data_IF_799612898571
#
_entry.id   IF_799612898571
#
_cell.length_a   1.000
_cell.length_b   1.000
_cell.length_c   1.000
_cell.angle_alpha   90.00
_cell.angle_beta   90.00
_cell.angle_gamma   90.00
#
_symmetry.space_group_name_H-M   'P 1'
#
loop_
_entity.id
_entity.type
_entity.pdbx_description
1 polymer ?
#
# COMPACT_ATOMS: atom_id res chain seq x y z
N UNK A 1 -87.31 28.94 -50.10
CA UNK A 1 -86.34 29.76 -50.77
C UNK A 1 -84.81 29.94 -49.47
N UNK A 2 -83.63 29.05 -50.26
CA UNK A 2 -82.95 29.60 -49.93
C UNK A 2 -81.69 29.62 -48.16
N UNK A 3 -81.40 28.96 -48.23
CA UNK A 3 -80.05 28.51 -47.07
C UNK A 3 -78.84 29.35 -47.27
N UNK A 4 -78.89 29.88 -46.12
CA UNK A 4 -77.19 30.62 -45.83
C UNK A 4 -76.79 29.93 -44.43
N UNK A 5 -75.87 29.26 -44.09
CA UNK A 5 -74.97 28.58 -43.07
C UNK A 5 -73.87 30.08 -42.45
N UNK A 6 -73.46 29.99 -41.40
CA UNK A 6 -72.13 30.68 -40.58
C UNK A 6 -72.14 29.58 -39.39
N UNK A 7 -71.02 28.47 -39.65
CA UNK A 7 -69.54 28.65 -39.34
C UNK A 7 -69.40 28.67 -37.84
N UNK A 8 -69.27 27.21 -37.16
CA UNK A 8 -68.67 27.23 -35.81
C UNK A 8 -66.93 27.18 -35.65
N UNK A 9 -66.47 28.60 -35.19
CA UNK A 9 -64.94 27.96 -34.84
C UNK A 9 -64.79 27.97 -33.12
N UNK A 10 -64.56 26.48 -33.27
CA UNK A 10 -64.55 26.14 -31.82
C UNK A 10 -62.35 26.34 -32.46
N UNK A 11 -61.77 27.54 -31.05
CA UNK A 11 -61.04 27.80 -31.13
C UNK A 11 -60.04 26.80 -30.38
N UNK A 12 -59.08 25.74 -31.68
CA UNK A 12 -58.34 24.15 -30.79
C UNK A 12 -57.03 25.42 -30.27
N UNK A 13 -56.79 25.24 -29.09
CA UNK A 13 -55.71 25.11 -28.43
C UNK A 13 -54.87 24.62 -28.36
N UNK A 14 -54.25 24.12 -29.79
CA UNK A 14 -52.81 23.22 -29.96
C UNK A 14 -52.03 23.28 -28.66
N UNK A 15 -52.09 22.03 -28.01
CA UNK A 15 -51.52 21.46 -27.03
C UNK A 15 -50.29 20.91 -27.85
N UNK A 16 -49.16 21.91 -27.05
CA UNK A 16 -47.42 21.83 -27.39
C UNK A 16 -47.30 20.01 -26.90
N UNK A 17 -46.58 19.15 -28.02
CA UNK A 17 -46.11 18.11 -27.63
C UNK A 17 -45.18 17.96 -27.12
N UNK A 18 -45.21 17.41 -25.49
CA UNK A 18 -44.91 16.76 -24.28
C UNK A 18 -43.31 16.51 -24.90
N UNK A 19 -42.14 17.21 -24.49
CA UNK A 19 -41.20 17.06 -25.06
C UNK A 19 -40.67 15.30 -24.62
N UNK A 20 -39.91 14.92 -25.75
CA UNK A 20 -39.87 13.48 -25.64
C UNK A 20 -38.53 13.16 -24.40
N UNK A 21 -39.09 11.75 -24.25
CA UNK A 21 -38.30 11.43 -23.14
C UNK A 21 -36.93 11.34 -23.51
N UNK A 22 -36.23 12.50 -22.78
CA UNK A 22 -34.68 12.62 -23.18
C UNK A 22 -33.82 11.29 -22.79
N UNK A 23 -33.85 10.49 -24.36
CA UNK A 23 -33.76 9.31 -23.96
C UNK A 23 -31.54 9.32 -23.08
N UNK A 24 -31.64 8.55 -21.95
CA UNK A 24 -31.12 8.17 -21.52
C UNK A 24 -29.89 7.57 -21.81
N UNK A 25 -28.66 8.12 -22.36
CA UNK A 25 -27.58 7.47 -23.18
C UNK A 25 -27.59 6.44 -22.42
N UNK A 26 -27.31 4.91 -23.36
CA UNK A 26 -27.82 3.37 -23.01
C UNK A 26 -26.60 3.23 -22.17
N UNK A 27 -26.57 2.97 -20.27
CA UNK A 27 -25.56 2.68 -19.95
C UNK A 27 -24.49 1.98 -20.60
N UNK A 28 -23.18 2.35 -20.27
CA UNK A 28 -22.00 2.22 -21.21
C UNK A 28 -21.86 0.30 -20.40
N UNK A 29 -21.83 -0.11 -21.71
CA UNK A 29 -21.58 -1.44 -22.00
C UNK A 29 -20.46 -2.37 -20.74
N UNK A 30 -20.33 -2.47 -19.18
CA UNK A 30 -19.43 -2.50 -18.77
C UNK A 30 -18.96 -4.32 -19.01
N UNK A 31 -17.65 -3.78 -19.88
CA UNK A 31 -17.12 -5.16 -20.01
C UNK A 31 -15.53 -5.85 -19.03
N UNK A 32 -15.93 -7.17 -18.51
CA UNK A 32 -14.97 -7.57 -17.77
C UNK A 32 -13.90 -7.99 -18.80
N UNK A 33 -12.82 -8.10 -18.03
CA UNK A 33 -12.22 -7.40 -16.69
C UNK A 33 -12.26 -6.29 -17.01
N UNK A 34 -12.07 -5.60 -15.83
CA UNK A 34 -11.90 -3.91 -15.77
C UNK A 34 -10.38 -3.63 -15.57
N UNK A 35 -10.25 -3.16 -16.32
CA UNK A 35 -8.57 -2.64 -16.45
C UNK A 35 -7.91 -1.44 -15.43
N UNK A 36 -7.62 -1.26 -14.42
CA UNK A 36 -6.56 -0.23 -13.91
C UNK A 36 -5.03 -0.30 -14.24
N UNK A 37 -4.39 0.80 -14.26
CA UNK A 37 -3.06 0.79 -14.04
C UNK A 37 -2.55 -0.05 -13.09
N UNK A 38 -1.21 -0.36 -13.24
CA UNK A 38 -0.57 -1.37 -12.49
C UNK A 38 0.64 -0.75 -12.34
N UNK A 39 0.58 -0.35 -10.77
CA UNK A 39 1.83 0.30 -10.12
C UNK A 39 3.32 -0.08 -10.59
N UNK A 40 4.22 0.67 -10.64
CA UNK A 40 5.57 0.26 -10.61
C UNK A 40 6.29 -0.36 -9.61
N UNK A 41 7.04 -1.88 -9.95
CA UNK A 41 7.99 -2.16 -9.12
C UNK A 41 8.54 -1.30 -7.93
N UNK A 42 8.61 -1.42 -6.52
CA UNK A 42 9.53 -1.11 -5.49
C UNK A 42 10.88 -0.98 -5.90
N UNK A 43 11.65 0.25 -6.23
CA UNK A 43 13.11 0.38 -6.10
C UNK A 43 13.97 -0.32 -5.21
N UNK A 44 15.02 -0.57 -4.96
CA UNK A 44 15.68 -1.11 -3.48
C UNK A 44 15.89 -0.13 -2.61
N UNK A 45 16.05 1.45 -2.96
CA UNK A 45 16.14 2.79 -2.18
C UNK A 45 14.79 3.04 -1.66
N UNK A 46 13.63 2.98 -2.18
CA UNK A 46 12.38 2.73 -1.92
C UNK A 46 11.71 2.00 -0.83
N UNK A 47 13.19 0.77 -0.17
CA UNK A 47 12.82 0.06 0.92
C UNK A 47 14.03 0.16 1.99
N UNK A 48 13.00 -0.04 2.93
CA UNK A 48 13.34 -0.33 4.58
C UNK A 48 13.27 -1.39 5.29
N UNK A 49 14.36 -1.65 5.54
CA UNK A 49 14.74 -2.96 6.46
C UNK A 49 14.13 -2.80 8.33
N UNK A 50 13.36 -3.47 8.45
CA UNK A 50 12.94 -3.21 9.96
C UNK A 50 13.45 -5.05 9.92
N UNK A 51 13.82 -4.76 11.73
CA UNK A 51 14.23 -5.61 12.52
C UNK A 51 13.35 -6.21 13.56
N UNK A 52 12.76 -7.86 13.13
CA UNK A 52 12.07 -8.32 14.04
C UNK A 52 12.28 -8.64 15.20
N UNK A 53 13.40 -9.72 15.29
CA UNK A 53 13.95 -10.47 16.38
C UNK A 53 15.71 -9.89 15.99
N UNK A 54 16.48 -10.35 17.22
CA UNK A 54 18.07 -9.51 17.36
C UNK A 54 18.46 -10.66 18.65
N UNK A 55 19.58 -11.88 18.13
CA UNK A 55 19.91 -12.06 19.66
C UNK A 55 21.67 -12.31 18.77
N UNK A 56 22.34 -13.03 19.94
CA UNK A 56 23.53 -13.42 19.43
C UNK A 56 23.93 -14.41 17.89
N UNK A 57 23.08 -15.40 18.11
CA UNK A 57 23.28 -16.32 16.77
C UNK A 57 22.98 -16.00 15.74
N UNK A 58 21.86 -15.26 15.64
CA UNK A 58 20.74 -14.35 14.37
C UNK A 58 20.01 -13.12 14.41
N UNK A 59 20.23 -12.48 13.58
CA UNK A 59 18.84 -11.43 13.40
C UNK A 59 17.87 -11.84 12.48
N UNK A 60 16.48 -11.48 12.66
CA UNK A 60 15.67 -11.61 11.68
C UNK A 60 14.93 -10.41 11.52
N UNK A 61 14.97 -10.15 9.84
CA UNK A 61 14.13 -8.88 9.50
C UNK A 61 13.34 -9.03 8.44
N UNK A 62 12.81 -7.91 8.18
CA UNK A 62 11.70 -7.94 7.36
C UNK A 62 11.60 -6.57 6.04
N UNK A 63 11.45 -6.49 4.95
CA UNK A 63 11.62 -5.99 4.02
C UNK A 63 10.05 -4.68 4.27
N UNK A 64 9.75 -3.37 4.23
CA UNK A 64 9.09 -2.61 3.73
C UNK A 64 9.21 -1.63 3.21
N UNK A 65 8.42 -1.33 2.24
CA UNK A 65 8.59 -0.29 1.52
C UNK A 65 8.24 1.56 2.37
N UNK A 66 8.95 1.90 1.44
CA UNK A 66 8.86 3.72 2.46
C UNK A 66 7.44 3.81 1.67
N UNK A 67 6.45 4.62 3.23
CA UNK A 67 5.55 5.00 2.44
C UNK A 67 5.23 6.17 1.83
N UNK A 68 6.84 7.30 2.02
CA UNK A 68 6.87 8.18 1.08
C UNK A 68 6.43 7.69 -0.50
N UNK A 69 7.92 6.61 -0.30
CA UNK A 69 7.84 6.08 -2.10
C UNK A 69 6.66 5.44 -2.38
N UNK A 70 5.83 4.99 -1.44
CA UNK A 70 4.30 4.48 -2.00
C UNK A 70 3.49 5.21 -2.48
N UNK A 71 3.22 6.61 -1.73
CA UNK A 71 2.80 8.03 -1.96
C UNK A 71 3.03 7.87 -3.66
N UNK A 72 4.32 8.12 -3.30
CA UNK A 72 4.57 8.92 -5.21
C UNK A 72 4.31 7.88 -6.28
N UNK A 73 4.41 6.34 -5.87
CA UNK A 73 4.28 5.58 -6.75
C UNK A 73 2.05 5.53 -7.46
N UNK A 74 1.78 5.43 -6.11
CA UNK A 74 0.25 5.74 -6.01
C UNK A 74 -0.31 7.25 -7.05
N UNK A 75 0.65 8.41 -6.97
CA UNK A 75 0.05 9.46 -7.61
C UNK A 75 0.99 9.42 -9.08
N UNK A 76 2.06 8.49 -9.31
CA UNK A 76 2.66 8.50 -10.75
C UNK A 76 1.59 7.77 -11.66
N UNK A 77 0.96 6.66 -10.55
CA UNK A 77 0.15 5.28 -11.31
C UNK A 77 -1.27 6.11 -12.05
N UNK A 78 -2.06 6.94 -10.85
CA UNK A 78 -3.50 7.23 -10.89
C UNK A 78 -3.56 8.54 -11.20
N UNK A 79 -2.23 9.23 -10.96
CA UNK A 79 -2.41 11.27 -10.53
C UNK A 79 -3.04 11.32 -9.04
N UNK A 80 -2.58 12.43 -8.73
CA UNK A 80 -2.82 13.16 -7.55
C UNK A 80 -4.28 12.57 -6.97
N UNK A 81 -4.63 13.15 -8.10
CA UNK A 81 -6.38 13.08 -7.65
C UNK A 81 -7.31 11.53 -8.22
N UNK A 82 -6.36 11.09 -8.48
CA UNK A 82 -7.17 9.84 -9.03
C UNK A 82 -7.47 8.60 -7.93
N UNK A 83 -6.59 9.42 -6.80
CA UNK A 83 -6.70 8.05 -5.57
C UNK A 83 -7.14 8.99 -4.48
N UNK A 84 -7.60 8.29 -3.12
CA UNK A 84 -7.82 8.82 -1.65
C UNK A 84 -7.28 8.04 -0.85
N UNK A 85 -7.29 8.41 0.14
CA UNK A 85 -6.93 8.06 1.89
C UNK A 85 -7.75 8.34 2.66
N UNK A 86 -8.42 7.56 3.50
CA UNK A 86 -8.64 7.90 4.57
C UNK A 86 -8.38 6.76 6.14
N UNK A 87 -8.16 7.29 7.18
CA UNK A 87 -8.24 6.44 8.25
C UNK A 87 -9.03 6.16 9.49
N UNK A 88 -9.46 5.17 9.90
CA UNK A 88 -10.37 4.76 10.73
C UNK A 88 -10.40 3.82 11.77
N UNK A 89 -10.94 3.98 12.93
CA UNK A 89 -10.64 2.88 14.07
C UNK A 89 -12.02 1.65 13.72
N UNK A 90 -11.81 0.26 13.59
CA UNK A 90 -12.62 -1.05 13.32
C UNK A 90 -11.90 -1.60 14.30
N UNK A 91 -12.78 -2.37 14.98
CA UNK A 91 -12.51 -3.54 16.27
C UNK A 91 -11.33 -3.03 17.28
N UNK A 92 -11.24 -1.91 17.63
CA UNK A 92 -9.81 -1.19 18.19
C UNK A 92 -8.91 -1.10 17.76
N UNK A 93 -8.72 -1.38 16.24
CA UNK A 93 -7.49 -1.49 15.16
C UNK A 93 -7.65 -0.26 14.51
N UNK A 94 -7.06 0.51 13.93
CA UNK A 94 -6.08 1.66 13.12
C UNK A 94 -6.48 1.28 11.97
N UNK A 95 -7.22 1.16 10.75
CA UNK A 95 -7.47 0.84 9.33
C UNK A 95 -7.41 2.16 8.33
N UNK A 96 -6.31 1.43 7.19
CA UNK A 96 -6.52 2.30 5.98
C UNK A 96 -7.51 1.85 4.78
N UNK A 97 -8.28 3.00 4.35
CA UNK A 97 -8.59 2.53 3.25
C UNK A 97 -8.65 3.33 1.99
N UNK A 98 -7.91 3.14 0.50
CA UNK A 98 -7.29 3.23 -0.33
C UNK A 98 -8.50 3.21 -1.47
N UNK A 99 -8.91 4.58 -1.84
CA UNK A 99 -9.56 3.98 -3.17
C UNK A 99 -9.26 4.63 -4.29
N UNK A 100 -9.45 3.75 -5.13
CA UNK A 100 -8.98 4.33 -6.58
C UNK A 100 -10.03 4.74 -7.47
N UNK A 101 -10.00 5.74 -8.45
CA UNK A 101 -11.64 6.36 -8.46
C UNK A 101 -11.55 5.21 -10.28
N UNK A 102 -12.91 5.04 -9.97
CA UNK A 102 -13.21 3.80 -11.43
C UNK A 102 -14.26 4.74 -12.41
N UNK A 103 -13.90 5.26 -13.11
CA UNK A 103 -14.65 6.20 -14.09
C UNK A 103 -15.76 5.48 -14.37
N UNK A 104 -16.11 4.33 -14.67
CA UNK A 104 -17.66 3.54 -15.09
C UNK A 104 -18.94 3.38 -14.10
N UNK A 105 -17.66 3.46 -12.31
CA UNK A 105 -18.63 3.59 -11.23
C UNK A 105 -19.31 5.25 -10.88
N UNK A 106 -18.36 6.09 -11.49
CA UNK A 106 -18.66 7.35 -10.98
C UNK A 106 -17.74 8.13 -9.52
N UNK A 107 -16.90 7.00 -9.11
CA UNK A 107 -16.39 6.80 -7.81
C UNK A 107 -15.36 5.89 -7.31
N UNK A 108 -14.45 6.21 -6.32
CA UNK A 108 -13.49 5.28 -6.02
C UNK A 108 -14.35 4.08 -5.41
N UNK A 109 -13.61 2.93 -6.05
CA UNK A 109 -13.26 1.92 -5.65
C UNK A 109 -12.64 1.56 -4.07
N UNK A 110 -12.85 1.41 -2.92
CA UNK A 110 -11.71 1.30 -1.92
C UNK A 110 -11.91 0.02 -1.30
N UNK A 111 -10.24 -0.42 -1.07
CA UNK A 111 -9.95 -1.21 -0.14
C UNK A 111 -8.95 -1.03 1.04
N UNK A 112 -9.58 -1.66 1.96
CA UNK A 112 -9.32 -1.34 3.37
C UNK A 112 -8.29 -2.65 3.96
N UNK A 113 -7.43 -1.94 4.48
CA UNK A 113 -6.74 -3.09 5.07
C UNK A 113 -6.01 -2.32 6.86
N UNK A 114 -5.45 -3.22 7.91
CA UNK A 114 -5.16 -2.88 9.13
C UNK A 114 -3.25 -3.54 8.66
N UNK A 115 -2.65 -2.47 9.78
CA UNK A 115 -1.34 -2.40 9.51
C UNK A 115 -1.24 -4.54 10.13
N UNK A 116 0.30 -4.75 9.39
CA UNK A 116 -0.14 -6.04 9.61
C UNK A 116 1.02 -6.53 10.84
N UNK A 117 0.04 -7.89 11.10
CA UNK A 117 0.42 -8.33 12.26
C UNK A 117 1.86 -8.62 12.41
N UNK A 118 3.22 -8.87 13.78
CA UNK A 118 4.23 -9.13 13.60
C UNK A 118 4.92 -8.58 14.91
N UNK A 119 5.38 -9.33 15.43
CA UNK A 119 6.87 -8.69 16.29
C UNK A 119 8.10 -7.89 14.67
N UNK A 120 7.47 -6.51 15.07
CA UNK A 120 8.94 -5.84 14.41
C UNK A 120 9.19 -4.75 15.65
N UNK A 121 10.78 -4.46 16.09
CA UNK A 121 11.15 -3.64 16.65
C UNK A 121 11.26 -2.35 15.96
N UNK A 122 9.87 -1.47 15.74
CA UNK A 122 9.61 -0.16 15.34
C UNK A 122 10.20 0.42 16.36
N UNK A 123 10.71 1.66 16.32
CA UNK A 123 10.45 2.80 17.33
C UNK A 123 9.56 3.33 17.87
N UNK A 124 8.64 3.99 16.91
CA UNK A 124 7.26 3.93 17.27
C UNK A 124 5.78 3.19 16.95
N UNK A 125 5.05 2.53 17.34
CA UNK A 125 4.48 1.45 17.37
C UNK A 125 2.90 2.27 17.13
N UNK A 126 3.00 3.32 17.62
CA UNK A 126 1.60 4.08 16.59
C UNK A 126 1.74 4.55 15.33
N UNK A 127 3.20 5.23 14.81
CA UNK A 127 3.12 5.39 13.49
C UNK A 127 3.36 4.25 12.61
N UNK A 128 3.84 3.35 13.12
CA UNK A 128 3.42 1.93 12.80
C UNK A 128 2.03 1.47 12.19
N UNK A 129 1.15 1.51 13.29
CA UNK A 129 -0.47 1.21 12.60
C UNK A 129 -0.95 1.76 11.25
N UNK A 130 -0.48 3.62 11.62
CA UNK A 130 -0.41 4.38 10.49
C UNK A 130 0.13 4.27 9.47
N UNK A 131 1.24 4.04 9.18
CA UNK A 131 1.94 3.80 8.19
C UNK A 131 1.36 2.26 7.09
N UNK A 132 1.75 1.22 8.19
CA UNK A 132 1.58 0.00 8.00
C UNK A 132 0.55 -0.36 7.70
N UNK A 133 -0.72 0.43 7.97
CA UNK A 133 -2.11 -0.27 7.57
C UNK A 133 -2.33 0.72 6.22
N UNK A 134 -1.46 1.90 5.94
CA UNK A 134 -1.61 2.86 4.66
C UNK A 134 -1.16 1.88 4.32
N UNK A 135 0.68 1.65 4.23
CA UNK A 135 1.46 0.49 2.93
C UNK A 135 0.89 -0.69 2.85
N UNK A 136 -0.07 -1.84 4.04
CA UNK A 136 -1.53 -2.91 3.55
C UNK A 136 -2.77 -2.53 2.59
N UNK A 137 -3.17 -1.25 2.62
CA UNK A 137 -4.19 -0.89 1.73
C UNK A 137 -3.70 -0.87 0.41
N UNK A 138 -2.16 0.03 0.19
CA UNK A 138 -1.67 0.65 -1.18
C UNK A 138 -1.25 -0.83 -2.03
N UNK A 139 -1.14 -1.94 -1.36
CA UNK A 139 -0.47 -3.00 -1.71
C UNK A 139 -1.63 -3.78 -2.17
N UNK A 140 -3.03 -3.58 -1.79
CA UNK A 140 -3.90 -4.36 -2.57
C UNK A 140 -4.43 -3.68 -3.31
N UNK A 141 -3.76 -2.77 -4.36
CA UNK A 141 -3.69 -2.16 -5.22
C UNK A 141 -2.47 -2.20 -6.63
N UNK A 142 -1.56 -2.86 -5.77
CA UNK A 142 -0.35 -3.46 -6.38
C UNK A 142 1.09 -2.29 -6.37
N UNK A 143 0.88 -1.49 -5.31
CA UNK A 143 1.71 -0.25 -5.13
C UNK A 143 2.65 -0.81 -3.76
N UNK A 144 3.93 -1.31 -3.65
CA UNK A 144 4.80 -1.71 -2.74
C UNK A 144 4.30 -3.40 -2.44
N UNK A 145 3.31 -4.12 -3.08
CA UNK A 145 2.67 -5.56 -2.63
C UNK A 145 3.97 -6.45 -3.00
N UNK A 146 4.89 -6.38 -3.88
CA UNK A 146 6.11 -7.08 -4.31
C UNK A 146 6.74 -7.21 -2.83
N UNK A 147 7.00 -6.16 -2.08
CA UNK A 147 8.01 -6.00 -0.90
C UNK A 147 6.99 -6.21 0.00
N UNK A 148 5.80 -6.06 0.19
CA UNK A 148 4.90 -6.83 1.13
C UNK A 148 4.63 -7.59 1.33
N UNK A 149 4.74 -8.52 0.13
CA UNK A 149 4.76 -9.77 -0.05
C UNK A 149 5.93 -10.73 0.61
N UNK A 150 7.06 -10.48 0.58
CA UNK A 150 8.69 -11.07 0.74
C UNK A 150 8.23 -11.20 2.02
N UNK A 151 8.42 -12.58 2.75
CA UNK A 151 8.73 -13.05 3.85
C UNK A 151 9.72 -12.27 4.98
N UNK A 152 9.51 -12.45 6.17
CA UNK A 152 10.88 -12.29 6.88
C UNK A 152 12.06 -13.06 6.53
N UNK A 153 13.65 -12.37 6.39
CA UNK A 153 14.71 -13.27 6.28
C UNK A 153 15.50 -13.34 7.56
N UNK A 154 16.36 -14.38 7.56
CA UNK A 154 16.71 -14.67 8.90
C UNK A 154 18.41 -14.94 8.13
N UNK A 155 19.56 -14.53 8.96
CA UNK A 155 20.25 -13.98 9.01
C UNK A 155 21.37 -14.53 9.99
N UNK A 156 22.34 -14.82 10.38
CA UNK A 156 23.51 -15.87 10.95
C UNK A 156 24.43 -14.54 11.41
N UNK A 157 25.08 -15.09 12.68
CA UNK A 157 26.10 -13.95 12.76
C UNK A 157 27.24 -13.79 12.05
N UNK A 158 27.44 -15.10 11.63
CA UNK A 158 28.58 -15.31 10.49
C UNK A 158 28.27 -13.95 9.52
N UNK A 159 27.24 -14.20 8.94
CA UNK A 159 27.08 -13.29 7.56
C UNK A 159 26.87 -11.98 8.39
N UNK A 160 26.31 -11.20 9.32
CA UNK A 160 25.84 -10.00 9.58
C UNK A 160 26.57 -9.51 11.17
N UNK A 161 27.16 -8.74 11.41
CA UNK A 161 27.55 -8.40 12.58
C UNK A 161 26.79 -7.71 13.44
N UNK A 162 26.59 -8.14 14.57
CA UNK A 162 26.00 -8.09 15.32
C UNK A 162 26.64 -7.76 16.73
N UNK A 163 25.93 -6.95 18.05
CA UNK A 163 26.71 -6.40 18.99
C UNK A 163 26.10 -6.69 20.38
N UNK A 164 26.45 -7.28 21.17
CA UNK A 164 25.75 -6.92 22.83
C UNK A 164 25.89 -5.59 23.24
N UNK A 165 24.45 -5.36 23.75
CA UNK A 165 23.79 -4.43 24.30
C UNK A 165 23.78 -4.41 25.49
N UNK A 166 25.03 -4.13 26.42
CA UNK A 166 25.03 -4.25 28.21
C UNK A 166 24.74 -3.25 28.90
N UNK A 167 24.01 -3.71 29.35
CA UNK A 167 23.52 -2.99 31.11
C UNK A 167 24.28 -2.26 31.93
N UNK A 168 23.84 -0.98 32.43
CA UNK A 168 24.33 -0.19 32.97
C UNK A 168 24.98 -0.60 33.99
N UNK A 169 26.15 -0.73 34.60
CA UNK A 169 26.44 -1.59 36.23
C UNK A 169 25.75 -0.71 37.22
N UNK A 170 25.08 -1.53 38.15
CA UNK A 170 24.89 -0.81 39.27
C UNK A 170 26.13 -0.31 40.03
N UNK A 171 26.44 -1.24 40.13
CA UNK A 171 28.42 -1.02 40.72
C UNK A 171 29.34 -0.88 39.61
N UNK A 172 30.44 -0.14 40.15
CA UNK A 172 31.73 0.14 39.17
C UNK A 172 32.23 -1.35 39.01
N UNK A 173 32.25 -2.62 40.14
CA UNK A 173 33.00 -3.47 39.93
C UNK A 173 31.77 -4.95 39.49
N UNK A 174 30.59 -4.67 39.36
CA UNK A 174 30.02 -5.81 38.54
C UNK A 174 30.21 -5.93 37.05
N UNK A 175 30.14 -7.58 36.52
CA UNK A 175 30.44 -7.55 35.54
C UNK A 175 29.44 -7.44 34.58
N UNK A 176 29.89 -6.81 33.24
CA UNK A 176 29.06 -6.32 32.08
C UNK A 176 27.98 -7.29 31.97
N UNK A 177 26.34 -7.18 32.24
CA UNK A 177 25.72 -8.13 31.56
C UNK A 177 24.71 -7.48 30.50
N UNK A 178 25.23 -8.00 30.07
CA UNK A 178 23.98 -8.41 28.08
C UNK A 178 22.71 -8.26 28.55
N UNK A 179 22.03 -7.25 28.18
CA UNK A 179 20.96 -6.53 27.97
C UNK A 179 20.18 -7.10 26.78
N UNK A 180 20.54 -7.62 25.56
CA UNK A 180 20.27 -8.05 24.40
C UNK A 180 21.26 -7.52 23.27
N UNK A 181 20.61 -7.46 22.28
CA UNK A 181 21.83 -7.53 20.62
C UNK A 181 21.12 -6.81 19.76
N UNK A 182 22.18 -5.80 18.53
CA UNK A 182 21.52 -4.92 18.29
C UNK A 182 22.27 -5.55 16.91
N UNK A 183 21.97 -5.15 15.66
CA UNK A 183 22.84 -4.36 14.61
C UNK A 183 23.67 -3.55 14.60
N UNK A 184 25.22 -3.86 14.15
CA UNK A 184 26.65 -3.07 14.33
C UNK A 184 26.21 -1.74 13.54
N UNK A 185 25.88 -2.08 12.73
CA UNK A 185 25.28 -1.17 11.75
C UNK A 185 24.32 -1.23 10.79
N UNK A 186 23.02 -0.28 10.43
CA UNK A 186 21.82 -0.67 9.77
C UNK A 186 21.95 -1.27 8.49
N UNK A 187 21.18 -2.35 8.24
CA UNK A 187 20.97 -2.65 6.61
C UNK A 187 19.98 -2.16 5.62
N UNK A 188 21.10 -1.85 4.70
CA UNK A 188 20.07 -1.20 3.55
C UNK A 188 19.89 -1.88 2.30
N UNK A 189 19.16 -1.75 1.30
CA UNK A 189 18.85 -2.89 0.67
C UNK A 189 19.91 -2.24 -0.89
N UNK A 190 20.30 -3.10 -1.73
CA UNK A 190 21.32 -2.66 -2.35
C UNK A 190 20.75 -2.97 -3.99
N UNK A 191 20.44 -4.28 -3.98
CA UNK A 191 18.97 -4.93 -5.09
C UNK A 191 18.50 -5.67 -4.95
N UNK A 192 17.31 -6.20 -5.68
CA UNK A 192 16.05 -6.84 -5.25
C UNK A 192 16.22 -7.41 -6.45
N UNK A 193 16.25 -9.06 -7.04
CA UNK A 193 16.18 -9.70 -7.87
C UNK A 193 15.06 -10.34 -7.81
N UNK A 194 14.47 -10.23 -9.06
CA UNK A 194 12.96 -10.62 -9.40
C UNK A 194 12.64 -11.64 -10.53
N UNK A 195 11.81 -12.32 -10.03
CA UNK A 195 11.25 -13.30 -11.16
C UNK A 195 10.63 -12.79 -12.19
N UNK A 196 10.20 -13.29 -13.09
CA UNK A 196 9.40 -12.99 -14.71
C UNK A 196 8.01 -12.58 -14.17
N UNK A 197 7.35 -12.66 -13.21
CA UNK A 197 5.98 -12.39 -12.59
C UNK A 197 6.31 -11.14 -12.21
N UNK A 198 7.68 -10.53 -11.49
CA UNK A 198 8.14 -10.01 -10.60
C UNK A 198 7.64 -10.16 -9.06
N UNK A 199 7.44 -11.10 -8.51
CA UNK A 199 7.92 -11.67 -7.19
C UNK A 199 9.09 -11.34 -7.00
N UNK A 200 9.61 -11.08 -5.84
CA UNK A 200 11.37 -10.81 -5.41
C UNK A 200 12.09 -12.35 -4.94
N UNK A 201 12.50 -12.62 -5.48
CA UNK A 201 13.30 -14.13 -5.38
C UNK A 201 15.03 -14.09 -4.63
N UNK A 202 15.21 -12.88 -4.78
CA UNK A 202 16.46 -12.28 -3.52
C UNK A 202 16.53 -11.22 -3.67
N UNK A 203 17.96 -10.81 -2.52
CA UNK A 203 17.69 -9.32 -2.07
C UNK A 203 19.09 -9.03 -1.68
N UNK A 204 19.49 -8.29 -2.28
CA UNK A 204 21.37 -8.02 -1.66
C UNK A 204 21.14 -6.84 -0.51
N UNK A 205 21.33 -7.05 0.66
CA UNK A 205 21.59 -6.01 1.85
C UNK A 205 23.31 -5.71 1.74
N UNK A 206 23.08 -4.21 1.87
CA UNK A 206 24.36 -3.89 2.27
C UNK A 206 24.71 -3.73 3.79
N UNK A 207 25.67 -3.63 4.97
CA UNK A 207 25.84 -3.78 6.44
C UNK A 207 27.32 -2.72 5.98
N UNK A 208 27.29 -1.30 6.07
CA UNK A 208 28.44 -0.72 5.52
C UNK A 208 28.96 -1.35 4.43
N UNK A 209 30.20 -1.63 4.18
CA UNK A 209 31.03 -2.23 3.01
C UNK A 209 30.45 -3.15 2.69
N UNK A 210 29.85 -4.21 3.85
CA UNK A 210 29.90 -5.60 3.99
C UNK A 210 28.25 -5.93 2.83
N UNK A 211 28.64 -6.85 2.14
CA UNK A 211 27.46 -7.44 1.17
C UNK A 211 26.82 -8.96 1.57
N UNK A 212 25.60 -8.71 1.98
CA UNK A 212 24.75 -10.05 3.09
C UNK A 212 23.53 -10.10 1.40
N UNK A 213 23.25 -11.44 1.63
CA UNK A 213 22.63 -11.73 0.22
C UNK A 213 21.88 -12.85 0.35
N UNK A 214 20.59 -12.64 0.33
CA UNK A 214 19.48 -13.72 0.95
C UNK A 214 18.98 -14.25 -0.69
N UNK A 215 18.08 -15.23 -0.66
CA UNK A 215 17.60 -15.94 -1.59
C UNK A 215 16.39 -16.94 -1.30
N UNK A 216 15.32 -16.82 -1.91
CA UNK A 216 14.43 -17.46 -1.74
C UNK A 216 15.01 -19.04 -1.94
N UNK A 217 14.58 -20.02 -1.24
CA UNK A 217 14.26 -21.23 -1.35
C UNK A 217 13.18 -21.98 -2.72
#
# INVERSE_FOLDING_TARGET
MSTTAKSNAKSTTRRKPVQSAQERPAAQVVQFPLFAPKPRQTAPQEVQVVICECSADAVRVRLLPDPAAVLHIMDETFGTLGWTRRYYFADGRLWCGVGVYHPLMNNFAIKDAAAPAGKLQISNPDKWKENGSFLAACALWGAGADVMALSSMTFAADQVSIDPVHKRAKNPNDPPTVAGYRLHSALTVDKLLRAEDGHIIGVQLLQGERKVVWQAE
#
